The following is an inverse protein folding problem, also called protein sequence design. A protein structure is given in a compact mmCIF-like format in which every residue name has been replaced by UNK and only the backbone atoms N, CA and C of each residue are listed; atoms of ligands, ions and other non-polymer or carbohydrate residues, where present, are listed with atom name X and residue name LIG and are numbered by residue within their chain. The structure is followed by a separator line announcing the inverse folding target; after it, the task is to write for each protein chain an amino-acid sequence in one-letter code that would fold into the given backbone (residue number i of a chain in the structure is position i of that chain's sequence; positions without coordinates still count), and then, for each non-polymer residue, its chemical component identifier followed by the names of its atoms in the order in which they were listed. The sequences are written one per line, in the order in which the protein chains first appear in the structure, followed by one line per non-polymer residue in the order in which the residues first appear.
data_IF_889601799062
#
_entry.id   IF_889601799062
#
_cell.length_a   1.000
_cell.length_b   1.000
_cell.length_c   1.000
_cell.angle_alpha   90.00
_cell.angle_beta   90.00
_cell.angle_gamma   90.00
#
_symmetry.space_group_name_H-M   'P 1'
#
loop_
_entity.id
_entity.type
_entity.pdbx_description
1 polymer ?
#
# COMPACT_ATOMS: atom_id res chain seq x y z
N UNK A 1 -23.98 38.91 43.14
CA UNK A 1 -23.43 39.80 45.29
C UNK A 1 -24.73 39.82 45.39
N UNK A 2 -25.37 38.99 45.97
CA UNK A 2 -26.23 39.26 47.63
C UNK A 2 -27.71 39.17 46.91
N UNK A 3 -29.07 38.85 47.45
CA UNK A 3 -29.62 37.71 47.98
C UNK A 3 -30.68 37.75 47.97
N UNK A 4 -31.70 36.26 48.46
CA UNK A 4 -33.00 35.82 48.52
C UNK A 4 -33.87 37.17 50.01
N UNK A 5 -34.85 36.65 50.40
CA UNK A 5 -36.28 35.34 49.88
C UNK A 5 -37.34 35.30 49.64
N UNK A 6 -38.12 34.51 50.15
CA UNK A 6 -40.13 34.06 50.59
C UNK A 6 -40.46 35.03 50.60
N UNK A 7 -41.81 34.42 50.40
CA UNK A 7 -42.78 33.14 51.13
C UNK A 7 -44.09 33.17 50.49
N UNK A 8 -44.39 31.96 50.38
CA UNK A 8 -45.80 31.11 50.34
C UNK A 8 -47.43 31.81 50.26
N UNK A 9 -48.12 31.49 49.65
CA UNK A 9 -49.56 30.62 50.06
C UNK A 9 -50.65 30.32 49.50
N UNK A 10 -50.90 28.86 49.20
CA UNK A 10 -52.37 28.21 48.98
C UNK A 10 -53.00 28.89 47.97
N UNK A 11 -54.62 27.48 47.35
CA UNK A 11 -54.67 26.21 47.22
C UNK A 11 -56.27 26.04 46.87
N UNK A 12 -56.12 25.18 45.97
CA UNK A 12 -57.57 24.65 44.67
C UNK A 12 -57.23 23.66 44.44
N UNK A 13 -58.16 22.89 44.75
CA UNK A 13 -58.38 21.22 44.59
C UNK A 13 -58.94 21.08 43.54
N UNK A 14 -58.55 19.95 42.42
CA UNK A 14 -59.06 19.06 41.77
C UNK A 14 -59.08 17.71 41.98
N UNK A 15 -59.42 16.81 42.01
CA UNK A 15 -58.75 15.20 41.92
C UNK A 15 -59.41 14.63 41.04
N UNK A 16 -58.26 13.75 40.09
CA UNK A 16 -58.29 12.81 39.09
C UNK A 16 -57.89 11.56 39.53
N UNK A 17 -58.62 10.61 39.66
CA UNK A 17 -58.17 9.31 40.18
C UNK A 17 -57.83 8.64 38.93
N UNK A 18 -56.56 8.58 38.34
CA UNK A 18 -55.61 7.53 37.61
C UNK A 18 -55.38 6.46 38.14
N UNK A 19 -56.15 5.23 37.40
CA UNK A 19 -55.81 3.73 38.10
C UNK A 19 -54.34 3.54 37.50
N UNK A 20 -52.92 3.13 38.29
CA UNK A 20 -51.97 2.78 37.87
C UNK A 20 -51.83 1.38 37.48
N UNK A 21 -51.57 0.75 36.37
CA UNK A 21 -51.51 -0.58 35.89
C UNK A 21 -50.11 -1.02 36.38
N UNK A 22 -50.05 -1.66 37.60
CA UNK A 22 -48.35 -2.01 37.75
C UNK A 22 -48.00 -3.48 37.06
N UNK A 23 -47.21 -2.98 36.29
CA UNK A 23 -46.76 -4.07 35.31
C UNK A 23 -45.40 -4.52 35.74
N UNK A 24 -45.48 -5.72 36.25
CA UNK A 24 -44.11 -5.86 37.17
C UNK A 24 -43.29 -6.60 36.00
N UNK A 25 -42.56 -6.25 34.91
CA UNK A 25 -41.54 -5.86 34.68
C UNK A 25 -40.44 -7.12 34.93
N UNK A 26 -40.55 -8.94 35.05
CA UNK A 26 -39.44 -9.10 35.56
C UNK A 26 -37.89 -8.85 34.65
N UNK A 27 -37.13 -7.82 35.42
CA UNK A 27 -35.80 -8.01 34.92
C UNK A 27 -35.36 -9.12 34.48
N UNK A 28 -35.38 -10.21 33.77
CA UNK A 28 -34.08 -11.36 33.74
C UNK A 28 -33.16 -10.41 32.97
N UNK A 29 -31.92 -10.24 34.29
CA UNK A 29 -30.69 -10.34 33.62
C UNK A 29 -30.19 -11.11 32.67
N UNK A 30 -30.14 -10.30 31.61
CA UNK A 30 -29.16 -10.76 30.38
C UNK A 30 -28.44 -10.99 30.57
N UNK A 31 -27.43 -12.07 30.88
CA UNK A 31 -26.04 -12.36 31.15
C UNK A 31 -25.57 -12.11 29.62
N UNK A 32 -24.33 -10.81 29.87
CA UNK A 32 -24.54 -10.56 28.32
C UNK A 32 -23.18 -11.66 28.05
N UNK A 33 -23.70 -12.43 26.66
CA UNK A 33 -22.97 -13.54 26.37
C UNK A 33 -21.04 -12.81 25.92
N UNK A 34 -20.18 -13.45 27.13
CA UNK A 34 -19.22 -13.00 26.85
C UNK A 34 -18.94 -13.20 25.73
N UNK A 35 -18.27 -11.86 24.54
CA UNK A 35 -17.46 -11.68 23.20
C UNK A 35 -16.45 -13.05 23.21
N UNK A 36 -16.52 -13.77 22.14
CA UNK A 36 -15.23 -14.68 21.97
C UNK A 36 -14.19 -13.76 21.93
N UNK A 37 -13.26 -14.15 22.40
CA UNK A 37 -11.86 -13.46 22.02
C UNK A 37 -11.36 -12.65 21.17
N UNK A 38 -11.35 -12.05 20.79
CA UNK A 38 -10.87 -11.60 19.50
C UNK A 38 -9.68 -12.23 19.37
N UNK A 39 -9.49 -12.73 18.28
CA UNK A 39 -7.87 -13.41 17.54
C UNK A 39 -6.75 -12.63 18.34
N UNK A 40 -5.71 -12.79 18.88
CA UNK A 40 -4.31 -11.81 19.07
C UNK A 40 -3.90 -11.43 17.43
N UNK A 41 -3.83 -12.90 16.41
CA UNK A 41 -3.54 -12.56 15.50
C UNK A 41 -4.42 -12.69 14.67
N UNK A 42 -4.81 -11.55 13.47
CA UNK A 42 -5.55 -12.00 12.54
C UNK A 42 -5.81 -13.15 11.68
N UNK A 43 -6.81 -13.83 11.35
CA UNK A 43 -6.76 -14.54 10.13
C UNK A 43 -6.23 -14.14 9.09
N UNK A 44 -5.51 -14.89 8.11
CA UNK A 44 -5.21 -14.25 6.68
C UNK A 44 -6.38 -14.07 5.82
N UNK A 45 -6.20 -13.03 5.52
CA UNK A 45 -6.89 -12.45 4.66
C UNK A 45 -5.85 -12.30 2.73
N UNK A 46 -6.08 -13.54 2.06
CA UNK A 46 -5.70 -13.75 1.43
C UNK A 46 -6.62 -13.11 -0.53
N UNK A 47 -5.54 -12.31 -1.04
CA UNK A 47 -6.55 -11.86 -2.11
C UNK A 47 -5.52 -12.22 -3.26
N UNK A 48 -6.22 -12.48 -4.79
CA UNK A 48 -5.53 -13.33 -5.64
C UNK A 48 -4.63 -11.33 -6.15
N UNK A 49 -3.83 -11.55 -6.36
CA UNK A 49 -2.90 -10.46 -7.46
C UNK A 49 -2.58 -10.91 -8.58
N UNK A 50 -2.34 -9.59 -9.49
CA UNK A 50 -2.24 -10.08 -11.11
C UNK A 50 -0.45 -10.31 -10.84
N UNK A 51 0.14 -11.67 -11.94
CA UNK A 51 1.51 -11.96 -11.32
C UNK A 51 2.26 -11.55 -12.48
N UNK A 52 3.35 -11.52 -13.01
CA UNK A 52 4.23 -11.65 -14.51
C UNK A 52 4.04 -12.41 -15.17
N UNK A 53 3.64 -12.30 -16.32
CA UNK A 53 3.98 -13.85 -17.20
C UNK A 53 5.27 -14.02 -18.11
N UNK A 54 5.87 -14.46 -16.79
CA UNK A 54 7.11 -14.95 -16.68
C UNK A 54 7.37 -15.90 -18.20
N UNK A 55 8.44 -16.09 -18.83
CA UNK A 55 9.04 -16.51 -20.37
C UNK A 55 7.75 -16.32 -21.28
N UNK A 56 7.06 -15.07 -21.53
CA UNK A 56 6.00 -14.52 -22.19
C UNK A 56 6.82 -13.28 -22.91
N UNK A 57 7.27 -13.11 -23.91
CA UNK A 57 8.12 -12.42 -24.53
C UNK A 57 7.00 -10.69 -24.32
N UNK A 58 7.85 -10.03 -24.14
CA UNK A 58 7.41 -8.15 -23.57
C UNK A 58 7.04 -7.81 -25.06
N UNK A 59 5.84 -7.79 -25.23
CA UNK A 59 4.95 -7.11 -26.64
C UNK A 59 5.76 -5.75 -26.61
N UNK A 60 5.86 -5.70 -28.21
CA UNK A 60 6.73 -4.41 -28.77
C UNK A 60 6.13 -2.92 -28.36
N UNK A 61 5.18 -2.67 -28.42
CA UNK A 61 3.84 -1.89 -27.76
C UNK A 61 2.88 -2.15 -27.49
N UNK A 62 2.13 -2.04 -25.98
CA UNK A 62 1.00 -1.83 -25.02
C UNK A 62 0.33 -0.35 -25.60
N UNK A 63 -0.99 -0.61 -25.66
CA UNK A 63 -1.88 0.54 -25.71
C UNK A 63 -3.01 0.00 -24.92
N UNK A 64 -3.97 1.47 -24.38
CA UNK A 64 -4.80 1.31 -23.79
C UNK A 64 -5.65 2.64 -23.50
N UNK A 65 -6.78 2.22 -22.53
CA UNK A 65 -7.22 3.66 -21.65
C UNK A 65 -7.06 3.54 -20.38
N UNK A 66 -7.17 4.85 -19.92
CA UNK A 66 -7.45 5.05 -18.38
C UNK A 66 -9.25 5.42 -18.31
N UNK A 67 -10.10 4.66 -18.03
CA UNK A 67 -11.20 5.34 -17.75
C UNK A 67 -11.68 6.00 -16.57
N UNK A 68 -12.48 6.99 -16.40
CA UNK A 68 -13.38 7.49 -15.34
C UNK A 68 -14.52 7.23 -15.48
N UNK A 69 -15.13 6.56 -14.12
CA UNK A 69 -16.34 5.86 -14.20
C UNK A 69 -16.85 6.79 -12.89
N UNK A 70 -17.98 7.22 -13.32
CA UNK A 70 -18.54 8.25 -12.25
C UNK A 70 -20.42 7.92 -12.57
N UNK A 71 -21.19 8.26 -11.63
CA UNK A 71 -22.79 8.09 -11.94
C UNK A 71 -22.87 8.62 -13.14
N UNK A 72 -22.66 9.56 -13.80
CA UNK A 72 -22.60 10.22 -15.25
C UNK A 72 -22.79 9.51 -16.36
N UNK A 73 -21.54 8.13 -16.15
CA UNK A 73 -21.00 7.27 -16.77
C UNK A 73 -19.80 7.01 -17.08
N UNK A 74 -19.54 6.76 -18.25
CA UNK A 74 -17.66 6.47 -18.21
C UNK A 74 -17.19 7.86 -19.30
N UNK A 75 -16.19 7.68 -19.07
CA UNK A 75 -15.14 9.06 -19.80
C UNK A 75 -13.74 9.04 -19.51
N UNK A 76 -13.19 9.14 -20.36
CA UNK A 76 -12.19 9.42 -20.66
C UNK A 76 -10.58 10.01 -19.36
N UNK A 77 -10.40 9.49 -18.68
CA UNK A 77 -9.06 9.96 -17.93
C UNK A 77 -7.74 10.55 -18.40
N UNK A 78 -8.08 12.05 -18.36
CA UNK A 78 -6.59 12.82 -19.03
C UNK A 78 -5.51 12.80 -18.30
N UNK A 79 -4.51 12.82 -18.91
CA UNK A 79 -3.36 13.07 -18.00
C UNK A 79 -2.72 12.27 -16.56
N UNK A 80 -3.40 11.10 -16.70
CA UNK A 80 -3.15 9.95 -16.31
C UNK A 80 -1.63 9.36 -16.40
N UNK A 81 -0.85 8.88 -15.62
CA UNK A 81 0.61 8.71 -15.47
C UNK A 81 0.26 7.15 -15.81
N UNK A 82 1.07 6.37 -16.85
CA UNK A 82 0.88 4.71 -17.03
C UNK A 82 2.05 4.16 -17.40
N UNK A 83 3.14 4.10 -16.73
CA UNK A 83 4.51 2.84 -16.63
C UNK A 83 4.64 1.47 -16.71
N UNK A 84 5.95 1.29 -16.81
CA UNK A 84 5.99 -0.69 -16.93
C UNK A 84 7.35 -0.44 -16.20
N UNK A 85 7.72 0.36 -15.21
CA UNK A 85 8.78 0.59 -14.29
C UNK A 85 9.95 1.14 -15.40
N UNK A 86 10.26 1.16 -16.39
CA UNK A 86 10.96 1.76 -16.90
C UNK A 86 10.95 3.50 -17.42
N UNK A 87 9.53 3.52 -18.37
CA UNK A 87 9.34 4.54 -19.25
C UNK A 87 7.80 5.17 -18.44
N UNK A 88 7.42 6.25 -18.58
CA UNK A 88 6.12 7.01 -18.31
C UNK A 88 5.61 7.61 -19.10
N UNK A 89 4.23 7.19 -19.48
CA UNK A 89 3.67 7.89 -20.64
C UNK A 89 2.22 8.44 -19.76
N UNK A 90 1.71 9.70 -20.23
CA UNK A 90 0.66 10.25 -19.79
C UNK A 90 -0.85 9.60 -21.19
N UNK A 91 -1.88 9.86 -20.33
CA UNK A 91 -2.93 9.71 -21.23
C UNK A 91 -3.74 10.98 -21.93
N UNK A 92 -3.96 11.07 -23.30
CA UNK A 92 -4.35 11.61 -23.86
C UNK A 92 -6.00 12.54 -23.40
N UNK A 93 -7.10 13.25 -24.27
CA UNK A 93 -8.05 14.01 -23.73
C UNK A 93 -8.67 12.78 -23.30
N UNK A 94 -8.77 11.84 -24.25
CA UNK A 94 -9.77 10.34 -24.06
C UNK A 94 -9.38 9.14 -23.16
N UNK A 95 -8.32 9.71 -22.13
CA UNK A 95 -7.78 8.88 -21.58
C UNK A 95 -6.98 7.15 -22.08
N UNK A 96 -6.47 7.73 -23.76
CA UNK A 96 -5.83 6.97 -24.32
C UNK A 96 -4.31 7.03 -24.05
N UNK A 97 -3.70 5.81 -23.90
CA UNK A 97 -1.98 5.99 -24.17
C UNK A 97 -1.53 4.41 -25.02
N UNK A 98 -0.20 4.98 -25.54
CA UNK A 98 0.41 3.74 -26.05
C UNK A 98 2.04 3.76 -25.20
N UNK A 99 2.57 3.16 -25.45
CA UNK A 99 3.88 2.70 -24.65
C UNK A 99 4.65 1.83 -25.28
N UNK A 100 5.82 1.87 -25.61
CA UNK A 100 6.40 0.67 -26.06
C UNK A 100 7.61 0.22 -24.51
N UNK A 101 7.16 -0.56 -24.11
CA UNK A 101 7.74 -1.02 -22.55
C UNK A 101 9.10 -1.37 -23.20
N UNK A 102 9.99 -1.42 -21.95
CA UNK A 102 11.43 -1.77 -21.72
C UNK A 102 11.48 -3.68 -21.64
N UNK A 103 12.06 -3.87 -22.41
CA UNK A 103 12.17 -5.99 -22.41
C UNK A 103 12.24 -6.54 -20.73
N UNK A 104 12.70 -5.74 -19.90
CA UNK A 104 13.07 -5.73 -18.20
C UNK A 104 11.59 -5.64 -17.42
N UNK A 105 10.74 -5.25 -18.80
CA UNK A 105 9.14 -4.92 -17.90
C UNK A 105 8.12 -6.06 -17.13
N UNK A 106 7.79 -6.31 -16.16
CA UNK A 106 7.06 -7.50 -16.04
C UNK A 106 5.47 -6.89 -15.63
N UNK A 107 4.94 -5.54 -15.51
CA UNK A 107 3.97 -5.48 -15.28
C UNK A 107 3.35 -3.99 -16.34
N UNK A 108 2.28 -3.33 -16.00
CA UNK A 108 2.07 -1.94 -16.51
C UNK A 108 0.87 -1.86 -15.59
N UNK A 109 0.99 -0.33 -14.96
CA UNK A 109 0.31 0.03 -14.03
C UNK A 109 -0.11 2.07 -14.10
N UNK A 110 -0.73 2.41 -13.14
CA UNK A 110 -1.04 3.62 -13.46
C UNK A 110 -0.40 4.09 -12.08
N UNK A 111 -0.19 5.76 -12.16
CA UNK A 111 -0.28 6.53 -11.35
C UNK A 111 -1.74 7.17 -10.19
N UNK A 112 -1.83 6.47 -9.21
CA UNK A 112 -3.30 6.93 -8.86
C UNK A 112 -3.36 8.01 -9.06
N UNK A 113 -4.12 9.07 -9.68
CA UNK A 113 -4.12 10.25 -9.55
C UNK A 113 -4.88 11.30 -8.75
N UNK A 114 -4.74 12.30 -7.98
CA UNK A 114 -5.26 12.86 -7.20
C UNK A 114 -6.66 13.03 -7.31
N UNK A 115 -7.68 13.71 -6.62
CA UNK A 115 -8.82 13.51 -6.75
C UNK A 115 -9.56 12.29 -7.49
N UNK A 116 -8.91 11.27 -7.52
CA UNK A 116 -9.53 9.83 -7.60
C UNK A 116 -8.90 8.56 -7.36
N UNK A 117 -9.66 7.79 -7.15
CA UNK A 117 -9.54 6.48 -6.41
C UNK A 117 -9.48 5.38 -7.99
N UNK A 118 -8.78 4.25 -7.52
CA UNK A 118 -8.45 3.16 -8.15
C UNK A 118 -10.12 2.09 -8.40
N UNK A 119 -9.86 1.88 -9.28
CA UNK A 119 -10.93 0.57 -9.39
C UNK A 119 -10.93 -0.55 -10.29
N UNK A 120 -10.64 -1.79 -9.22
CA UNK A 120 -9.82 -2.69 -9.32
C UNK A 120 -8.47 -2.48 -9.13
N UNK A 121 -7.21 -3.42 -9.93
CA UNK A 121 -6.23 -3.43 -10.27
C UNK A 121 -5.79 -1.99 -10.30
N UNK A 122 -4.26 -1.43 -9.82
CA UNK A 122 -3.88 -0.33 -10.19
C UNK A 122 -2.51 -0.92 -11.18
N UNK A 123 -2.39 -1.71 -11.37
CA UNK A 123 -0.85 -2.56 -11.86
C UNK A 123 -2.24 -4.22 -12.64
N UNK A 124 -1.43 -4.15 -14.14
CA UNK A 124 -1.43 -5.39 -14.59
C UNK A 124 -0.30 -6.45 -15.19
N UNK A 125 -0.25 -7.75 -15.45
CA UNK A 125 0.66 -8.19 -16.53
C UNK A 125 0.47 -7.57 -17.76
N UNK A 126 1.63 -7.61 -18.39
CA UNK A 126 1.79 -7.43 -19.64
C UNK A 126 0.55 -7.71 -20.55
N UNK A 127 0.41 -6.98 -21.55
CA UNK A 127 -0.58 -7.52 -22.20
C UNK A 127 -0.59 -6.25 -23.99
N UNK A 128 -0.84 -6.39 -25.16
CA UNK A 128 -0.81 -6.26 -26.18
C UNK A 128 -1.86 -4.70 -26.10
N UNK A 129 -3.12 -5.43 -25.52
CA UNK A 129 -3.84 -4.36 -24.44
C UNK A 129 -4.17 -4.16 -23.16
N UNK A 130 -4.39 -3.20 -22.24
CA UNK A 130 -4.52 -3.11 -21.27
C UNK A 130 -4.86 -1.48 -20.61
N UNK A 131 -6.40 -2.02 -20.47
CA UNK A 131 -7.24 -0.68 -19.68
C UNK A 131 -6.97 -0.62 -18.14
N UNK A 132 -7.10 0.76 -17.44
CA UNK A 132 -7.56 1.03 -16.28
C UNK A 132 -8.91 1.70 -15.84
N UNK A 133 -9.49 1.74 -14.69
CA UNK A 133 -10.39 2.72 -14.50
C UNK A 133 -10.26 3.45 -12.90
N UNK A 134 -10.34 4.62 -12.90
CA UNK A 134 -10.79 5.42 -11.92
C UNK A 134 -12.11 5.84 -11.27
N UNK A 135 -12.38 6.61 -10.46
CA UNK A 135 -13.45 7.13 -9.91
C UNK A 135 -13.08 8.35 -9.07
N UNK A 136 -14.26 9.65 -8.98
CA UNK A 136 -14.04 10.63 -7.98
C UNK A 136 -13.51 9.93 -6.55
N UNK A 137 -12.43 10.69 -6.35
CA UNK A 137 -11.95 9.92 -5.03
C UNK A 137 -13.49 10.26 -3.65
N UNK A 138 -13.44 9.33 -2.91
CA UNK A 138 -14.88 9.54 -1.85
C UNK A 138 -14.70 10.32 -0.58
N UNK A 139 -13.48 10.97 -0.59
CA UNK A 139 -13.06 12.27 0.13
C UNK A 139 -12.42 12.95 -0.21
N UNK A 140 -12.51 14.83 0.26
CA UNK A 140 -11.46 15.37 -0.66
C UNK A 140 -9.77 15.07 0.14
N UNK A 141 -9.23 15.76 -0.76
CA UNK A 141 -7.33 15.83 -0.83
C UNK A 141 -6.87 17.05 -0.26
N UNK A 142 -7.74 18.08 0.16
CA UNK A 142 -7.02 18.73 0.49
C UNK A 142 -6.61 19.15 1.88
N UNK A 143 -6.73 18.36 2.65
CA UNK A 143 -6.43 17.77 4.33
C UNK A 143 -6.85 16.59 4.34
N UNK A 144 -5.72 15.45 4.69
CA UNK A 144 -5.29 14.64 5.40
C UNK A 144 -4.58 13.82 5.68
N UNK A 145 -4.84 12.36 7.05
CA UNK A 145 -3.75 11.86 7.46
C UNK A 145 -3.27 10.91 6.63
N UNK A 146 -2.04 10.36 6.83
CA UNK A 146 -1.57 9.07 6.73
C UNK A 146 -0.84 8.11 7.59
N UNK A 147 -0.58 7.09 8.04
CA UNK A 147 0.29 6.05 8.51
C UNK A 147 1.63 5.65 7.65
N UNK A 148 2.32 6.62 8.03
CA UNK A 148 3.86 5.91 7.99
C UNK A 148 4.32 4.82 9.07
N UNK A 149 5.01 3.73 8.44
CA UNK A 149 5.42 2.30 8.89
C UNK A 149 6.62 1.98 8.52
N UNK A 150 7.59 1.26 9.13
CA UNK A 150 9.00 0.70 8.37
C UNK A 150 8.82 -0.52 9.73
N UNK A 151 9.69 -0.89 9.33
CA UNK A 151 10.56 -2.20 9.25
C UNK A 151 9.23 -2.88 10.53
N UNK A 152 8.42 -3.74 9.84
CA UNK A 152 7.64 -4.64 10.26
C UNK A 152 8.62 -5.81 10.81
N UNK A 153 9.03 -6.13 9.75
CA UNK A 153 9.96 -7.67 9.83
C UNK A 153 9.30 -8.64 9.82
N UNK A 154 8.35 -8.93 9.41
CA UNK A 154 7.36 -9.70 9.44
C UNK A 154 7.72 -11.38 8.63
N UNK A 155 7.64 -12.35 9.64
CA UNK A 155 8.25 -13.77 9.36
C UNK A 155 7.09 -14.13 10.28
N UNK A 156 7.30 -15.87 10.10
CA UNK A 156 6.89 -16.77 10.52
C UNK A 156 7.06 -16.46 12.61
N UNK A 157 7.68 -15.99 12.99
CA UNK A 157 6.94 -15.38 14.58
C UNK A 157 6.04 -14.82 14.89
N UNK A 158 5.54 -15.61 15.84
CA UNK A 158 4.46 -15.17 16.43
C UNK A 158 4.53 -13.52 17.00
N UNK A 159 5.42 -13.16 16.89
CA UNK A 159 5.85 -11.85 18.22
C UNK A 159 5.06 -10.37 17.15
N UNK A 160 5.93 -10.72 15.77
CA UNK A 160 5.55 -9.74 14.52
C UNK A 160 4.01 -10.06 13.99
N UNK A 161 4.08 -11.53 14.23
CA UNK A 161 2.29 -11.49 13.31
C UNK A 161 0.88 -10.84 14.58
N UNK A 162 1.54 -11.10 15.69
CA UNK A 162 1.04 -9.93 17.12
C UNK A 162 0.62 -8.87 17.26
N UNK A 163 2.10 -8.66 16.55
CA UNK A 163 2.52 -7.30 16.61
C UNK A 163 1.78 -5.98 15.47
N UNK A 164 1.80 -6.56 13.77
CA UNK A 164 1.34 -6.75 12.78
C UNK A 164 -0.45 -6.65 12.80
N UNK A 165 -0.96 -7.50 13.49
CA UNK A 165 -2.68 -7.87 13.62
C UNK A 165 -3.05 -6.24 14.49
N UNK A 166 -2.07 -6.25 15.87
CA UNK A 166 -2.45 -5.07 16.81
C UNK A 166 -2.48 -3.82 15.32
N UNK A 167 -1.47 -3.53 14.76
CA UNK A 167 -1.03 -2.37 14.12
C UNK A 167 -2.76 -2.21 12.88
N UNK A 168 -2.53 -3.28 12.45
CA UNK A 168 -3.78 -3.40 11.19
C UNK A 168 -5.17 -2.83 12.08
N UNK A 169 -5.63 -3.16 13.26
CA UNK A 169 -7.05 -2.91 14.50
C UNK A 169 -6.47 -1.77 14.61
N UNK A 170 -5.54 -1.07 15.29
CA UNK A 170 -5.44 0.51 15.82
C UNK A 170 -5.26 1.66 14.87
N UNK A 171 -4.81 0.93 13.69
CA UNK A 171 -5.35 1.99 12.17
C UNK A 171 -6.25 2.25 11.38
N UNK A 172 -7.25 0.82 11.89
CA UNK A 172 -8.61 1.04 11.32
C UNK A 172 -9.73 1.56 12.28
N UNK A 173 -8.90 2.25 13.61
CA UNK A 173 -10.03 1.90 14.78
C UNK A 173 -9.53 3.78 15.06
N UNK A 174 -8.58 4.33 14.16
CA UNK A 174 -8.33 5.63 14.43
C UNK A 174 -9.28 6.65 13.48
N UNK A 175 -9.70 7.70 14.63
CA UNK A 175 -10.82 8.80 14.28
C UNK A 175 -10.30 10.08 14.15
N UNK A 176 -9.73 10.93 13.08
CA UNK A 176 -10.47 10.57 11.90
C UNK A 176 -9.73 9.53 11.21
N UNK A 177 -10.45 8.97 10.08
CA UNK A 177 -9.47 7.37 9.65
C UNK A 177 -8.44 8.15 8.81
N UNK A 178 -7.16 7.42 8.82
CA UNK A 178 -5.85 7.71 7.71
C UNK A 178 -6.64 7.14 6.38
N UNK A 179 -5.86 8.24 5.48
CA UNK A 179 -6.46 8.09 3.88
C UNK A 179 -5.61 7.11 3.63
N UNK A 180 -4.71 6.69 3.81
CA UNK A 180 -3.66 5.41 3.76
C UNK A 180 -2.78 5.30 4.59
N UNK A 181 -2.07 3.70 4.08
CA UNK A 181 -1.21 3.42 5.18
C UNK A 181 0.39 3.24 3.74
N UNK A 182 1.51 3.26 4.48
CA UNK A 182 2.77 3.80 4.03
C UNK A 182 3.52 2.77 4.76
N UNK A 183 4.53 1.78 4.14
CA UNK A 183 5.22 1.21 4.42
C UNK A 183 6.61 1.20 4.06
N UNK A 184 7.49 1.75 4.02
CA UNK A 184 8.77 2.14 3.61
C UNK A 184 9.81 1.19 3.50
N UNK A 185 9.49 -0.07 4.07
CA UNK A 185 11.02 -0.75 4.11
C UNK A 185 10.47 -2.01 5.11
N UNK A 186 11.29 -2.63 4.63
CA UNK A 186 11.65 -4.11 5.70
C UNK A 186 10.42 -4.34 6.36
N UNK A 187 9.52 -5.30 4.99
CA UNK A 187 8.23 -5.52 5.28
C UNK A 187 8.73 -6.83 6.08
N UNK A 188 9.16 -7.61 5.69
CA UNK A 188 9.76 -8.88 6.10
C UNK A 188 10.94 -9.22 6.72
N UNK A 189 11.10 -10.28 7.24
CA UNK A 189 12.52 -10.42 7.70
C UNK A 189 13.11 -11.73 6.86
N UNK A 190 13.20 -11.22 5.69
CA UNK A 190 13.99 -12.46 5.11
C UNK A 190 15.31 -12.43 4.90
N UNK A 191 16.36 -13.10 5.09
CA UNK A 191 18.07 -13.22 4.77
C UNK A 191 18.37 -11.73 3.60
N UNK A 192 19.07 -11.09 3.96
CA UNK A 192 19.45 -10.00 2.59
C UNK A 192 20.63 -10.92 2.16
N UNK A 193 21.34 -11.93 2.61
CA UNK A 193 22.02 -12.44 1.16
C UNK A 193 20.76 -13.64 0.11
N UNK A 194 19.93 -13.93 0.41
CA UNK A 194 19.17 -14.85 -0.51
C UNK A 194 19.17 -15.71 0.27
N UNK A 195 19.47 -16.23 1.16
CA UNK A 195 19.75 -17.71 1.79
C UNK A 195 18.55 -18.08 2.31
N UNK A 196 17.28 -17.36 2.71
CA UNK A 196 16.20 -18.09 2.73
C UNK A 196 15.50 -19.09 2.19
N UNK A 197 15.27 -20.21 2.22
CA UNK A 197 14.74 -20.93 1.24
C UNK A 197 13.07 -20.04 0.54
N UNK A 198 12.78 -20.46 -0.55
CA UNK A 198 11.32 -19.52 -1.34
C UNK A 198 10.17 -20.19 -0.51
N UNK A 199 10.49 -21.36 -0.04
CA UNK A 199 9.12 -22.17 1.23
C UNK A 199 8.90 -20.68 2.24
N UNK A 200 10.05 -20.42 2.77
CA UNK A 200 10.31 -19.82 4.06
C UNK A 200 9.24 -17.97 3.19
N UNK A 201 10.26 -18.01 2.52
CA UNK A 201 9.30 -16.27 1.12
C UNK A 201 8.24 -16.04 1.23
N UNK A 202 7.50 -17.35 0.50
CA UNK A 202 6.46 -17.54 0.44
C UNK A 202 5.31 -17.51 1.80
N UNK A 203 5.71 -18.20 2.44
CA UNK A 203 5.16 -18.12 4.39
C UNK A 203 4.72 -16.75 4.58
N UNK A 204 6.33 -16.03 4.80
CA UNK A 204 6.63 -14.68 5.52
C UNK A 204 5.84 -13.85 4.57
N UNK A 205 5.58 -13.67 3.02
CA UNK A 205 4.75 -12.89 2.42
C UNK A 205 3.00 -13.27 2.86
N UNK A 206 3.26 -14.27 2.51
CA UNK A 206 1.20 -14.57 2.72
C UNK A 206 1.11 -14.59 4.62
N UNK A 207 2.09 -14.33 5.67
CA UNK A 207 1.38 -14.00 6.40
C UNK A 207 1.23 -12.22 6.25
N UNK A 208 2.06 -11.83 6.12
CA UNK A 208 2.43 -9.82 5.95
C UNK A 208 0.89 -9.61 4.88
N UNK A 209 1.06 -9.96 3.75
CA UNK A 209 -0.35 -9.29 3.03
C UNK A 209 -1.52 -9.96 3.77
N UNK A 210 -1.15 -11.02 4.55
CA UNK A 210 -2.95 -11.68 4.98
C UNK A 210 -3.13 -10.63 6.12
N UNK A 211 -1.99 -10.31 7.15
CA UNK A 211 -2.74 -9.21 7.79
C UNK A 211 -3.06 -8.03 7.31
N UNK A 212 -2.22 -7.67 6.47
CA UNK A 212 -2.15 -5.74 6.12
C UNK A 212 -3.41 -5.82 4.93
N UNK A 213 -3.92 -6.90 4.55
CA UNK A 213 -5.30 -7.04 3.63
C UNK A 213 -6.55 -6.81 4.52
N UNK A 214 -6.73 -6.67 5.58
CA UNK A 214 -7.67 -6.27 6.51
C UNK A 214 -7.80 -4.89 6.88
N UNK A 215 -6.56 -3.79 6.50
CA UNK A 215 -6.43 -2.29 6.51
C UNK A 215 -7.75 -2.23 5.21
N UNK A 216 -9.12 -1.17 6.47
CA UNK A 216 -9.87 -0.60 5.23
C UNK A 216 -9.64 0.88 4.54
N UNK A 217 -8.28 1.37 4.17
CA UNK A 217 -7.68 2.07 3.57
C UNK A 217 -6.36 1.50 2.79
N UNK A 218 -6.05 2.38 1.59
CA UNK A 218 -5.20 1.58 0.53
C UNK A 218 -3.81 1.89 1.45
N UNK A 219 -3.05 0.81 0.90
CA UNK A 219 -1.74 0.36 1.46
C UNK A 219 -0.57 0.59 0.47
N UNK A 220 0.83 1.10 0.74
CA UNK A 220 1.33 1.20 0.08
C UNK A 220 2.80 0.76 0.36
N UNK A 221 3.59 -0.29 -0.13
CA UNK A 221 4.34 -0.60 0.51
C UNK A 221 5.83 -0.66 0.08
N UNK A 222 6.61 -0.61 0.00
CA UNK A 222 8.19 -0.20 -0.62
C UNK A 222 9.11 -1.42 -0.28
N UNK A 223 9.63 -1.86 -1.58
CA UNK A 223 10.46 -3.01 -1.32
C UNK A 223 11.60 -2.69 -0.39
N UNK A 224 12.26 -3.18 0.14
CA UNK A 224 13.25 -3.40 1.25
C UNK A 224 13.90 -4.54 1.09
N UNK A 225 15.79 -4.49 1.19
CA UNK A 225 16.43 -5.66 0.91
C UNK A 225 16.12 -6.75 1.81
N UNK A 226 15.43 -6.98 3.07
CA UNK A 226 14.92 -7.97 3.84
C UNK A 226 13.27 -8.42 3.24
N UNK A 227 12.99 -8.07 1.47
CA UNK A 227 11.59 -8.24 1.12
C UNK A 227 12.43 -9.18 -0.01
N UNK A 228 13.43 -8.98 -0.61
CA UNK A 228 14.18 -9.69 -1.30
C UNK A 228 14.51 -11.18 -1.21
N UNK A 229 14.11 -12.06 -1.80
CA UNK A 229 13.84 -13.65 -1.83
C UNK A 229 14.94 -14.55 -3.18
N UNK A 230 15.04 -15.35 -2.31
CA UNK A 230 16.25 -16.85 -3.54
C UNK A 230 14.66 -17.41 -4.74
N UNK A 231 13.97 -16.88 -4.85
CA UNK A 231 12.94 -17.20 -5.44
C UNK A 231 13.03 -16.99 -6.50
N UNK A 232 13.20 -17.90 -7.69
CA UNK A 232 13.47 -17.95 -9.19
C UNK A 232 15.13 -17.46 -9.55
N UNK A 233 15.84 -17.49 -8.68
CA UNK A 233 17.10 -16.93 -9.32
C UNK A 233 17.92 -17.40 -10.47
N UNK A 234 16.92 -19.15 -10.42
CA UNK A 234 17.47 -19.23 -11.81
C UNK A 234 17.44 -18.55 -13.25
N UNK A 235 15.79 -17.67 -13.37
CA UNK A 235 15.68 -16.78 -13.93
C UNK A 235 16.20 -15.31 -13.87
N UNK A 236 16.32 -14.83 -12.90
CA UNK A 236 16.65 -13.78 -12.57
C UNK A 236 17.99 -14.01 -11.21
N UNK A 237 19.65 -14.44 -11.87
CA UNK A 237 20.60 -14.52 -11.60
C UNK A 237 21.09 -13.26 -11.04
N UNK A 238 22.18 -12.99 -9.50
CA UNK A 238 23.16 -12.75 -9.40
C UNK A 238 23.68 -11.07 -10.70
N UNK A 239 23.49 -10.26 -10.43
CA UNK A 239 23.64 -9.67 -11.79
C UNK A 239 22.47 -9.06 -12.37
N UNK A 240 21.68 -9.18 -12.87
CA UNK A 240 20.31 -8.88 -13.16
C UNK A 240 19.69 -7.75 -12.01
N UNK A 241 19.25 -6.96 -12.53
CA UNK A 241 18.20 -5.81 -11.47
C UNK A 241 17.27 -6.22 -10.87
N UNK A 242 16.61 -7.42 -11.67
CA UNK A 242 15.35 -8.23 -10.92
C UNK A 242 15.58 -9.49 -9.98
N UNK A 243 17.30 -9.95 -9.87
CA UNK A 243 17.37 -10.42 -8.81
C UNK A 243 16.49 -10.16 -7.86
N UNK A 244 16.23 -10.79 -6.89
CA UNK A 244 15.29 -10.98 -5.31
C UNK A 244 14.16 -10.32 -5.26
N UNK A 245 13.75 -10.10 -6.80
CA UNK A 245 12.52 -9.40 -6.47
C UNK A 245 10.84 -10.63 -6.95
N UNK A 246 11.15 -11.74 -7.50
CA UNK A 246 10.29 -11.84 -8.07
C UNK A 246 8.94 -12.39 -7.12
N UNK A 247 8.97 -12.38 -5.86
CA UNK A 247 8.08 -12.93 -4.57
C UNK A 247 6.83 -11.70 -4.37
N UNK A 248 7.58 -10.47 -3.64
CA UNK A 248 7.42 -9.29 -4.06
C UNK A 248 6.52 -8.79 -5.38
N UNK A 249 7.07 -8.80 -6.67
CA UNK A 249 6.14 -9.05 -7.28
C UNK A 249 4.61 -9.90 -7.33
N UNK A 250 5.29 -10.77 -6.93
CA UNK A 250 3.72 -12.15 -7.02
C UNK A 250 2.99 -12.00 -5.64
N UNK A 251 3.45 -10.83 -4.91
CA UNK A 251 2.69 -10.82 -3.73
C UNK A 251 2.11 -9.25 -3.48
N UNK A 252 2.53 -8.31 -4.14
CA UNK A 252 2.69 -6.71 -3.90
C UNK A 252 2.46 -5.44 -4.88
N UNK A 253 2.90 -6.60 -6.31
CA UNK A 253 2.82 -5.92 -7.64
C UNK A 253 4.34 -5.01 -8.14
N UNK A 254 4.10 -4.11 -8.64
CA UNK A 254 5.22 -3.02 -8.80
C UNK A 254 6.12 -2.57 -7.66
N UNK A 255 7.63 -2.54 -7.87
CA UNK A 255 8.05 -1.99 -6.51
C UNK A 255 8.70 -0.36 -6.82
N UNK A 256 8.61 0.12 -8.05
CA UNK A 256 8.52 1.38 -8.47
C UNK A 256 7.42 1.78 -8.53
N UNK A 257 6.93 2.98 -8.16
CA UNK A 257 5.72 3.36 -8.14
C UNK A 257 5.32 4.21 -7.94
N UNK A 258 4.32 5.38 -7.89
CA UNK A 258 4.08 6.89 -7.14
C UNK A 258 2.46 6.70 -6.97
N UNK A 259 2.32 7.54 -6.78
CA UNK A 259 0.91 8.09 -6.23
C UNK A 259 1.02 9.45 -5.74
N UNK A 260 -1.08 9.81 -6.03
CA UNK A 260 -0.79 11.15 -5.64
C UNK A 260 -2.11 11.25 -4.16
N UNK A 261 -1.86 12.28 -3.75
CA UNK A 261 -3.22 13.14 -2.97
C UNK A 261 -2.91 14.53 -2.60
N UNK A 262 -3.90 14.55 -2.93
CA UNK A 262 -3.76 16.19 -3.37
C UNK A 262 -3.33 16.83 -4.45
N UNK A 263 -1.63 17.74 -3.60
CA UNK A 263 -0.75 18.38 -4.06
C UNK A 263 0.54 17.93 -3.99
N UNK A 264 0.43 16.38 -2.84
CA UNK A 264 1.21 16.06 -2.98
C UNK A 264 1.82 14.28 -4.17
N UNK A 265 3.19 13.99 -4.64
CA UNK A 265 3.57 12.84 -5.52
C UNK A 265 4.45 11.85 -4.28
N UNK A 266 4.39 11.14 -4.04
CA UNK A 266 4.62 10.00 -3.21
C UNK A 266 5.33 8.81 -4.06
N UNK A 267 6.43 8.93 -4.25
CA UNK A 267 7.27 7.85 -4.99
C UNK A 267 8.27 6.90 -3.84
N UNK A 268 7.76 5.82 -4.39
CA UNK A 268 8.74 4.37 -4.11
C UNK A 268 10.16 4.38 -4.45
N UNK A 269 10.78 4.00 -3.67
CA UNK A 269 12.55 3.99 -4.01
C UNK A 269 13.11 2.69 -3.47
N UNK A 270 14.19 2.00 -4.13
CA UNK A 270 14.08 1.07 -4.09
C UNK A 270 16.02 0.93 -4.50
N UNK A 271 16.43 0.47 -3.32
CA UNK A 271 18.24 0.59 -3.54
C UNK A 271 18.38 -0.90 -3.17
N UNK A 272 17.86 -1.84 -2.88
CA UNK A 272 17.86 -3.49 -2.79
C UNK A 272 18.59 -4.54 -3.54
N UNK A 273 19.53 -4.21 -4.76
CA UNK A 273 20.06 -4.82 -6.06
C UNK A 273 21.30 -5.56 -5.43
N UNK A 274 20.79 -7.13 -6.05
CA UNK A 274 21.88 -7.85 -5.70
C UNK A 274 22.69 -8.06 -6.78
N UNK A 275 23.36 -7.41 -7.28
CA UNK A 275 24.64 -7.02 -8.35
C UNK A 275 25.75 -7.83 -7.96
N UNK A 276 25.91 -8.59 -7.24
CA UNK A 276 27.14 -9.59 -6.86
C UNK A 276 28.52 -8.45 -6.35
N UNK A 277 28.14 -7.18 -6.00
CA UNK A 277 28.93 -6.40 -6.06
C UNK A 277 29.72 -6.33 -4.68
N UNK A 278 28.67 -6.74 -3.93
CA UNK A 278 29.16 -6.52 -1.94
C UNK A 278 28.87 -7.67 -1.66
N UNK A 279 29.88 -7.99 -0.78
CA UNK A 279 30.34 -9.31 0.43
C UNK A 279 30.57 -8.83 1.43
N UNK A 280 30.42 -9.62 2.06
CA UNK A 280 30.37 -9.33 3.52
C UNK A 280 30.08 -10.78 4.33
N UNK A 281 31.68 -10.32 5.59
CA UNK A 281 32.13 -11.67 6.13
C UNK A 281 31.24 -12.01 7.13
N UNK A 282 30.36 -13.60 7.39
CA UNK A 282 29.67 -13.80 8.04
C UNK A 282 30.33 -15.15 8.57
N UNK A 283 30.77 -15.36 9.81
CA UNK A 283 30.74 -17.01 10.60
C UNK A 283 31.77 -17.15 9.57
N UNK A 284 32.95 -16.15 8.80
CA UNK A 284 33.99 -17.42 7.97
C UNK A 284 33.62 -17.37 6.72
N UNK A 285 32.42 -16.98 6.19
CA UNK A 285 32.04 -17.34 5.19
C UNK A 285 31.77 -16.11 4.39
N UNK A 286 31.90 -15.50 3.02
CA UNK A 286 31.48 -14.36 2.29
C UNK A 286 30.57 -14.65 1.73
N UNK A 287 29.76 -13.80 1.60
CA UNK A 287 28.24 -14.26 1.61
C UNK A 287 27.70 -13.02 0.80
N UNK A 288 27.37 -12.48 -0.35
CA UNK A 288 26.57 -11.58 -1.19
C UNK A 288 25.73 -10.96 -0.44
N UNK A 289 25.63 -9.92 -0.55
CA UNK A 289 24.70 -8.66 0.13
C UNK A 289 24.26 -7.99 -1.07
N UNK A 290 23.11 -6.99 -1.07
CA UNK A 290 22.40 -6.21 -1.68
C UNK A 290 23.60 -4.88 -1.76
N UNK A 291 23.76 -4.11 -2.77
CA UNK A 291 24.67 -2.98 -3.31
C UNK A 291 24.30 -1.76 -2.82
N UNK A 292 22.84 -1.80 -2.18
CA UNK A 292 22.09 -0.49 -1.70
C UNK A 292 22.62 0.58 -2.40
N UNK A 293 22.59 0.57 -3.04
CA UNK A 293 22.59 1.55 -4.52
C UNK A 293 21.38 1.70 -5.54
N UNK A 294 20.89 3.28 -5.79
CA UNK A 294 20.08 3.39 -6.67
C UNK A 294 20.29 3.16 -8.22
N UNK A 295 19.70 2.28 -9.12
CA UNK A 295 20.11 1.89 -10.46
C UNK A 295 19.94 2.60 -11.51
N UNK A 296 20.68 3.08 -12.34
CA UNK A 296 20.89 4.44 -13.60
C UNK A 296 19.24 4.28 -14.38
N UNK A 297 18.53 3.15 -14.13
CA UNK A 297 17.01 2.78 -14.81
C UNK A 297 16.23 3.26 -14.23
N UNK A 298 16.30 3.17 -12.64
CA UNK A 298 15.59 3.66 -11.51
C UNK A 298 15.56 5.26 -11.62
N UNK A 299 16.84 5.81 -11.41
CA UNK A 299 17.11 7.38 -11.72
C UNK A 299 16.24 7.57 -12.95
N UNK A 300 16.41 7.50 -14.33
CA UNK A 300 15.78 7.54 -15.39
C UNK A 300 14.53 7.58 -15.36
N UNK A 301 13.74 6.59 -14.58
CA UNK A 301 12.44 6.34 -14.26
C UNK A 301 11.62 7.57 -13.45
N UNK A 302 12.48 7.58 -12.35
CA UNK A 302 12.10 8.47 -11.46
C UNK A 302 11.90 10.12 -12.30
N UNK A 303 13.06 10.35 -13.10
CA UNK A 303 13.04 11.85 -13.54
C UNK A 303 11.70 12.22 -14.51
N UNK A 304 11.19 10.91 -14.84
CA UNK A 304 10.10 11.04 -16.42
C UNK A 304 8.90 11.12 -15.59
N UNK A 305 8.79 10.70 -14.35
CA UNK A 305 7.47 10.58 -13.49
C UNK A 305 7.51 11.70 -12.55
N UNK A 306 8.81 12.45 -12.04
CA UNK A 306 8.66 13.39 -11.49
C UNK A 306 8.76 14.84 -11.99
N UNK A 307 9.40 15.07 -13.31
CA UNK A 307 9.50 15.69 -14.62
C UNK A 307 7.58 15.70 -15.07
N UNK A 308 6.94 15.05 -15.23
CA UNK A 308 5.56 14.38 -15.27
C UNK A 308 4.49 15.10 -14.54
N UNK A 309 5.16 16.19 -13.28
CA UNK A 309 4.41 16.98 -11.93
C UNK A 309 4.09 18.40 -12.53
N UNK A 310 3.01 19.08 -12.16
CA UNK A 310 3.05 20.13 -12.26
C UNK A 310 3.53 21.68 -10.94
N UNK A 311 3.98 22.33 -11.52
CA UNK A 311 4.21 23.25 -10.65
C UNK A 311 3.54 23.57 -9.54
N UNK A 312 4.31 23.23 -8.02
CA UNK A 312 3.58 23.41 -7.10
C UNK A 312 3.71 22.01 -6.54
N UNK A 313 3.57 20.56 -7.03
CA UNK A 313 3.43 19.27 -6.55
C UNK A 313 4.84 19.86 -5.23
N UNK A 314 4.36 19.03 -4.31
CA UNK A 314 5.41 18.21 -3.17
C UNK A 314 5.59 16.73 -3.95
N UNK A 315 7.01 16.81 -3.63
CA UNK A 315 7.36 15.55 -3.60
C UNK A 315 7.68 14.93 -1.92
N UNK A 316 7.04 13.79 -2.28
CA UNK A 316 7.93 12.58 -0.80
C UNK A 316 8.30 11.38 -1.42
N UNK A 317 9.25 11.30 -0.96
CA UNK A 317 10.11 9.80 -1.98
C UNK A 317 10.10 9.06 0.04
N UNK A 318 9.76 7.90 -0.29
CA UNK A 318 9.60 6.33 0.64
C UNK A 318 10.47 5.19 0.10
N UNK A 319 11.82 5.20 0.99
CA UNK A 319 12.52 4.11 0.80
C UNK A 319 13.14 3.87 2.31
N UNK A 320 13.40 2.83 2.22
CA UNK A 320 13.98 1.98 3.46
C UNK A 320 15.51 2.61 4.02
N UNK A 321 15.82 3.28 2.82
CA UNK A 321 17.36 3.94 3.57
C UNK A 321 17.12 5.45 3.15
N UNK A 322 18.08 6.59 3.88
CA UNK A 322 18.24 7.81 3.18
C UNK A 322 19.01 7.82 1.58
N UNK A 323 18.02 8.37 1.14
CA UNK A 323 18.51 8.76 -0.06
C UNK A 323 19.71 9.87 -0.05
N UNK A 324 20.58 10.36 0.68
CA UNK A 324 21.30 11.16 0.40
C UNK A 324 22.67 10.22 0.26
N UNK A 325 22.86 9.02 1.14
CA UNK A 325 23.79 8.29 1.31
C UNK A 325 23.87 7.09 -0.08
N UNK A 326 22.52 6.98 -1.01
CA UNK A 326 22.30 5.89 -1.81
C UNK A 326 21.90 6.05 -3.34
N UNK A 327 21.96 7.54 -2.87
CA UNK A 327 21.75 8.63 -4.64
C UNK A 327 22.65 9.73 -4.50
N UNK A 328 23.73 9.93 -4.24
CA UNK A 328 24.67 11.31 -4.32
C UNK A 328 24.20 11.87 -5.06
N UNK A 329 23.67 11.87 -6.10
CA UNK A 329 23.19 12.84 -6.85
C UNK A 329 21.49 13.14 -7.56
N UNK A 330 20.62 12.97 -6.14
CA UNK A 330 19.42 13.14 -6.10
C UNK A 330 18.60 14.53 -5.48
N UNK A 331 19.72 15.23 -4.85
CA UNK A 331 19.19 16.83 -4.48
C UNK A 331 20.59 17.52 -5.21
#
# INVERSE_FOLDING_TARGET
MFTFPCSSIRAGQLACVVVLALVMTTCGEKTSAERPPVPEVLKLLLRETPKPRYGVPVPKRISGRVERKSDGGVTGAAGVSVTDGYSVVKTDRQGRFSIVPDPSAVFLYLTRPSGHDVVGDWYKPLSAEVDFAVQPAESDENDFTFIHVTDTHVSRNRRSLVGLSRFVREANDLSPAPRFVVNSGDLLDLNKALLSKPASGHADFRNYVGIMNHLKMPHYNVAGDHTDSSYRLEQFPRGDHRCGKALYWEYLGPHFFSFEYGKIHFVSVDFGYHLGQRKILVNGKNLDYPTNRIQPMHVKWLGQDMGHRSRGTFVVTTAEADLENHCPAFL
#
